data_IF_229606198174
#
_entry.id   IF_229606198174
#
_cell.length_a   1.000
_cell.length_b   1.000
_cell.length_c   1.000
_cell.angle_alpha   90.00
_cell.angle_beta   90.00
_cell.angle_gamma   90.00
#
_symmetry.space_group_name_H-M   'P 1'
#
loop_
_entity.id
_entity.type
_entity.pdbx_description
1 polymer ?
#
# COMPACT_ATOMS: atom_id res chain seq x y z
N UNK A 1 -17.83 57.82 -32.22
CA UNK A 1 -17.49 57.90 -30.73
C UNK A 1 -18.67 56.31 -30.11
N UNK A 2 -17.76 54.98 -30.99
CA UNK A 2 -18.46 54.00 -30.58
C UNK A 2 -17.04 53.22 -31.00
N UNK A 3 -16.45 52.66 -30.63
CA UNK A 3 -16.90 51.19 -30.08
C UNK A 3 -15.89 50.37 -28.56
N UNK A 4 -15.86 51.33 -27.18
CA UNK A 4 -14.68 50.89 -26.44
C UNK A 4 -15.56 49.67 -25.69
N UNK A 5 -16.79 49.82 -25.37
CA UNK A 5 -17.74 48.29 -24.59
C UNK A 5 -17.93 47.21 -25.23
N UNK A 6 -17.83 46.73 -26.62
CA UNK A 6 -17.66 46.03 -27.70
C UNK A 6 -16.31 44.99 -27.03
N UNK A 7 -15.21 45.92 -26.88
CA UNK A 7 -13.84 45.66 -26.72
C UNK A 7 -13.34 44.92 -25.27
N UNK A 8 -14.18 45.81 -24.42
CA UNK A 8 -14.18 44.98 -23.08
C UNK A 8 -14.86 44.16 -22.94
N UNK A 9 -16.15 43.56 -23.16
CA UNK A 9 -16.96 42.92 -23.48
C UNK A 9 -15.91 41.29 -23.64
N UNK A 10 -15.65 41.74 -25.25
CA UNK A 10 -14.96 40.84 -25.82
C UNK A 10 -14.12 40.21 -24.88
N UNK A 11 -12.98 40.93 -24.32
CA UNK A 11 -11.50 40.84 -23.42
C UNK A 11 -12.16 39.95 -22.13
N UNK A 12 -12.98 40.64 -21.48
CA UNK A 12 -13.43 39.88 -20.06
C UNK A 12 -14.20 38.49 -20.43
N UNK A 13 -15.31 38.20 -21.68
CA UNK A 13 -15.39 36.91 -21.90
C UNK A 13 -13.59 36.27 -22.23
N UNK A 14 -13.13 36.48 -23.21
CA UNK A 14 -12.13 35.90 -23.73
C UNK A 14 -11.41 35.44 -22.47
N UNK A 15 -11.11 35.97 -21.11
CA UNK A 15 -10.02 36.09 -19.65
C UNK A 15 -11.05 35.14 -18.92
N UNK A 16 -12.28 35.21 -19.03
CA UNK A 16 -13.44 34.33 -18.26
C UNK A 16 -13.27 33.14 -18.73
N UNK A 17 -13.31 32.57 -20.34
CA UNK A 17 -13.40 31.31 -20.82
C UNK A 17 -11.94 30.94 -20.62
N UNK A 18 -11.05 32.02 -20.47
CA UNK A 18 -9.18 31.29 -20.18
C UNK A 18 -9.19 30.58 -18.84
N UNK A 19 -10.10 31.61 -17.81
CA UNK A 19 -9.99 31.31 -16.45
C UNK A 19 -10.56 29.71 -16.09
N UNK A 20 -12.03 29.81 -16.80
CA UNK A 20 -12.52 28.40 -16.68
C UNK A 20 -11.57 27.14 -17.62
N UNK A 21 -11.08 27.53 -18.67
CA UNK A 21 -10.00 26.48 -19.18
C UNK A 21 -8.79 26.19 -18.04
N UNK A 22 -8.54 26.96 -17.48
CA UNK A 22 -7.29 26.94 -16.73
C UNK A 22 -7.69 26.18 -15.08
N UNK A 23 -8.67 26.68 -14.67
CA UNK A 23 -9.21 26.20 -13.68
C UNK A 23 -9.73 24.26 -14.00
N UNK A 24 -10.02 23.97 -15.11
CA UNK A 24 -10.46 22.55 -15.57
C UNK A 24 -9.59 21.28 -15.95
N UNK A 25 -8.02 21.88 -16.03
CA UNK A 25 -6.44 21.83 -16.53
C UNK A 25 -5.82 21.82 -15.27
N UNK A 26 -6.07 21.84 -14.11
CA UNK A 26 -5.54 21.62 -12.65
C UNK A 26 -6.20 21.11 -12.12
N UNK A 27 -6.92 19.97 -11.97
CA UNK A 27 -7.38 18.87 -11.25
C UNK A 27 -5.86 17.78 -11.04
N UNK A 28 -4.69 18.11 -11.13
CA UNK A 28 -3.38 17.21 -11.24
C UNK A 28 -4.60 16.14 -10.39
N UNK A 29 -4.58 14.49 -11.06
CA UNK A 29 -4.98 13.76 -10.79
C UNK A 29 -3.16 13.15 -10.43
N UNK A 30 -3.09 13.22 -9.11
CA UNK A 30 -1.95 13.02 -7.78
C UNK A 30 -2.72 11.09 -8.33
N UNK A 31 -1.48 10.55 -8.97
CA UNK A 31 -1.89 9.03 -9.12
C UNK A 31 -1.30 8.51 -7.74
N UNK A 32 -2.49 8.01 -7.19
CA UNK A 32 -2.11 7.41 -5.99
C UNK A 32 -1.89 6.24 -6.39
N UNK A 33 -0.48 5.88 -5.93
CA UNK A 33 0.26 5.01 -5.62
C UNK A 33 -0.10 3.87 -4.95
N UNK A 34 -1.83 3.51 -4.56
CA UNK A 34 -1.96 2.69 -3.53
C UNK A 34 -1.69 1.27 -3.90
N UNK A 35 -1.46 0.77 -5.30
CA UNK A 35 -0.81 -0.43 -5.34
C UNK A 35 -0.07 -1.49 -4.64
N UNK A 36 1.24 -0.26 -3.96
CA UNK A 36 2.56 -1.00 -3.47
C UNK A 36 2.15 -0.42 -1.46
N UNK A 37 1.26 -0.20 -1.39
CA UNK A 37 0.66 0.09 0.09
C UNK A 37 -0.89 -0.59 0.18
N UNK A 38 -0.85 -1.53 -0.36
CA UNK A 38 -2.10 -2.45 0.09
C UNK A 38 -1.88 -3.27 1.22
N UNK A 39 -3.11 -3.27 2.60
CA UNK A 39 -2.90 -3.67 3.36
C UNK A 39 -2.68 -5.50 3.50
N UNK A 40 -3.25 -6.14 2.52
CA UNK A 40 -2.74 -7.53 2.25
C UNK A 40 -1.37 -7.66 1.80
N UNK A 41 -0.35 -6.47 1.31
CA UNK A 41 0.77 -6.87 0.84
C UNK A 41 1.89 -6.64 2.94
N UNK A 42 0.84 -5.54 3.07
CA UNK A 42 1.02 -5.11 4.54
C UNK A 42 1.47 -6.12 5.66
N UNK A 43 0.13 -6.98 5.47
CA UNK A 43 -0.01 -7.78 6.48
C UNK A 43 0.98 -9.34 6.21
N UNK A 44 1.12 -9.50 4.83
CA UNK A 44 1.73 -10.59 4.54
C UNK A 44 3.01 -10.13 4.69
N UNK A 45 3.83 -9.46 4.90
CA UNK A 45 5.70 -9.11 5.18
C UNK A 45 5.41 -9.10 6.61
N UNK A 46 4.73 -8.73 7.27
CA UNK A 46 4.90 -8.14 8.54
C UNK A 46 4.48 -9.92 9.34
N UNK A 47 3.39 -10.71 8.77
CA UNK A 47 3.41 -12.32 8.88
C UNK A 47 4.90 -12.99 8.70
N UNK A 48 5.21 -12.82 6.95
CA UNK A 48 6.23 -13.24 6.89
C UNK A 48 7.61 -12.94 7.72
N UNK A 49 8.02 -11.65 7.44
CA UNK A 49 9.06 -11.23 8.36
C UNK A 49 8.90 -12.18 10.24
N UNK A 50 7.92 -12.16 10.95
CA UNK A 50 7.90 -13.02 12.02
C UNK A 50 8.15 -14.01 12.00
N UNK A 51 7.19 -14.81 10.39
CA UNK A 51 7.45 -16.15 10.53
C UNK A 51 8.94 -16.74 10.20
N UNK A 52 9.99 -15.67 9.53
CA UNK A 52 11.14 -16.18 9.12
C UNK A 52 12.19 -15.49 10.89
N UNK A 53 11.75 -14.91 11.81
CA UNK A 53 12.28 -14.95 13.27
C UNK A 53 11.97 -15.85 13.69
N UNK A 54 10.89 -16.64 13.89
CA UNK A 54 10.72 -17.88 14.88
C UNK A 54 11.52 -19.03 13.87
N UNK A 55 11.75 -19.35 12.52
CA UNK A 55 12.28 -19.69 12.08
C UNK A 55 13.79 -19.78 11.89
N UNK A 56 14.56 -18.36 12.70
CA UNK A 56 15.61 -18.23 13.17
C UNK A 56 15.68 -18.41 14.21
N UNK A 57 14.99 -18.58 15.64
CA UNK A 57 14.85 -18.58 16.36
C UNK A 57 14.93 -20.17 16.85
N UNK A 58 14.30 -21.43 15.84
CA UNK A 58 14.85 -22.79 16.08
C UNK A 58 16.32 -23.15 15.53
N UNK A 59 16.60 -22.38 14.63
CA UNK A 59 18.17 -22.63 14.03
C UNK A 59 18.93 -22.44 15.13
N UNK A 60 19.00 -20.99 15.59
CA UNK A 60 20.03 -20.37 16.51
C UNK A 60 19.75 -19.90 17.86
N UNK A 61 18.69 -19.69 18.37
CA UNK A 61 18.20 -19.45 19.59
C UNK A 61 17.94 -20.93 20.42
N UNK A 62 18.50 -20.80 21.85
CA UNK A 62 18.02 -21.89 22.75
C UNK A 62 16.85 -21.35 23.05
N UNK A 63 15.90 -22.50 23.16
CA UNK A 63 14.25 -21.98 23.60
C UNK A 63 14.20 -22.18 25.13
N UNK A 64 15.66 -21.41 26.04
CA UNK A 64 15.32 -21.64 27.41
C UNK A 64 14.46 -22.64 28.43
N UNK A 65 14.37 -22.41 29.55
CA UNK A 65 13.66 -23.11 30.42
C UNK A 65 12.35 -22.59 30.77
N UNK A 66 11.27 -23.68 31.37
CA UNK A 66 10.37 -22.67 31.71
C UNK A 66 10.04 -22.92 33.04
N UNK A 67 9.26 -21.54 33.58
CA UNK A 67 9.13 -21.51 34.45
C UNK A 67 9.14 -22.27 35.90
N UNK A 68 8.76 -23.98 34.95
CA UNK A 68 8.79 -25.11 36.22
C UNK A 68 10.33 -25.59 36.08
N UNK A 69 10.90 -25.28 35.49
CA UNK A 69 12.90 -26.07 35.44
C UNK A 69 12.52 -27.12 34.22
N UNK A 70 11.72 -27.42 33.56
CA UNK A 70 11.85 -28.03 32.27
C UNK A 70 12.10 -27.54 30.66
N UNK A 71 13.37 -27.76 29.76
CA UNK A 71 13.43 -27.71 28.99
C UNK A 71 12.64 -27.15 27.43
N UNK A 72 12.12 -25.85 27.04
CA UNK A 72 10.84 -25.55 26.37
C UNK A 72 11.66 -26.81 24.71
N UNK A 73 10.53 -26.93 24.50
CA UNK A 73 10.65 -27.18 23.39
C UNK A 73 10.63 -26.18 21.96
N UNK A 74 12.07 -26.15 21.28
CA UNK A 74 11.86 -25.42 20.13
C UNK A 74 11.74 -25.94 19.31
N UNK A 75 10.93 -26.98 18.97
CA UNK A 75 9.88 -27.05 17.71
C UNK A 75 8.56 -26.87 17.88
N UNK A 76 8.12 -26.00 18.50
CA UNK A 76 7.32 -25.33 18.83
C UNK A 76 6.84 -23.61 18.01
N UNK A 77 8.50 -23.47 17.67
CA UNK A 77 8.77 -22.35 16.99
C UNK A 77 8.92 -22.62 15.44
N UNK A 78 9.67 -23.60 15.20
CA UNK A 78 9.38 -24.36 13.97
C UNK A 78 7.99 -23.91 13.24
N UNK A 79 6.92 -24.83 13.86
CA UNK A 79 5.89 -25.13 13.54
C UNK A 79 4.99 -23.81 13.53
N UNK A 80 5.02 -23.11 14.42
CA UNK A 80 4.45 -21.73 13.93
C UNK A 80 5.19 -21.06 13.20
N UNK A 81 6.39 -20.54 12.86
CA UNK A 81 7.29 -20.06 12.28
C UNK A 81 6.79 -20.71 10.91
N UNK A 82 6.74 -21.79 10.13
CA UNK A 82 6.44 -22.22 8.92
C UNK A 82 5.25 -22.12 8.78
N UNK A 83 4.41 -22.27 9.70
CA UNK A 83 2.95 -22.07 9.53
C UNK A 83 2.59 -20.34 8.86
N UNK A 84 2.84 -19.60 9.95
CA UNK A 84 3.05 -18.03 9.48
C UNK A 84 4.15 -18.03 8.29
N UNK A 85 4.83 -18.35 7.56
CA UNK A 85 5.44 -18.71 6.73
C UNK A 85 4.38 -18.68 5.04
N UNK A 86 3.61 -20.05 5.35
CA UNK A 86 2.89 -20.53 4.26
C UNK A 86 1.85 -19.43 4.08
N UNK A 87 1.17 -18.86 4.95
CA UNK A 87 -0.23 -17.98 5.27
C UNK A 87 0.51 -16.39 4.41
N UNK A 88 2.02 -15.93 5.13
CA UNK A 88 2.62 -15.10 4.15
C UNK A 88 2.32 -15.40 2.60
N UNK A 89 2.66 -16.26 2.36
CA UNK A 89 3.04 -16.89 0.98
C UNK A 89 1.36 -16.69 0.17
N UNK A 90 0.56 -17.30 0.80
CA UNK A 90 -1.19 -17.21 0.29
C UNK A 90 -1.57 -15.77 0.63
N UNK A 91 -1.46 -14.58 1.11
CA UNK A 91 -1.51 -12.98 1.14
C UNK A 91 -0.79 -12.67 -0.05
N UNK A 92 0.76 -12.94 -0.28
CA UNK A 92 1.27 -12.51 -1.56
C UNK A 92 0.57 -12.74 -2.80
N UNK A 93 0.59 -14.06 -2.75
CA UNK A 93 -0.52 -14.85 -4.27
C UNK A 93 -1.58 -14.37 -4.35
N UNK A 94 -2.54 -14.16 -3.45
CA UNK A 94 -3.83 -13.24 -3.27
C UNK A 94 -3.62 -11.91 -4.09
N UNK A 95 -2.69 -11.58 -3.05
CA UNK A 95 -2.31 -9.57 -4.01
C UNK A 95 -1.88 -9.85 -5.22
N UNK A 96 -1.28 -10.64 -5.40
CA UNK A 96 -0.67 -10.71 -6.96
C UNK A 96 -1.86 -10.96 -7.40
N UNK A 97 -2.84 -11.52 -7.27
CA UNK A 97 -4.23 -12.35 -8.53
C UNK A 97 -5.28 -11.12 -8.47
N UNK A 98 -5.02 -10.65 -7.48
CA UNK A 98 -5.79 -8.95 -7.57
C UNK A 98 -5.68 -7.92 -7.91
N UNK A 99 -4.92 -7.48 -8.84
CA UNK A 99 -4.57 -6.37 -9.11
C UNK A 99 -5.50 -5.48 -9.14
N UNK A 100 -5.42 -3.93 -8.09
CA UNK A 100 -6.45 -3.40 -7.66
C UNK A 100 -6.21 -2.29 -9.21
N UNK A 101 -7.22 -2.62 -10.06
CA UNK A 101 -6.96 -2.25 -11.32
C UNK A 101 -7.91 -0.64 -11.01
N UNK A 102 -7.11 0.49 -10.78
CA UNK A 102 -7.73 2.09 -11.19
C UNK A 102 -8.05 2.18 -12.33
N UNK A 103 -9.46 2.17 -12.44
CA UNK A 103 -9.49 2.66 -13.71
C UNK A 103 -9.86 4.07 -14.15
N UNK A 104 -8.61 4.81 -14.21
CA UNK A 104 -8.44 6.56 -14.53
C UNK A 104 -9.35 7.02 -15.55
N UNK A 105 -10.77 7.28 -15.15
CA UNK A 105 -11.90 8.55 -16.25
C UNK A 105 -10.91 9.86 -15.75
#
# INVERSE_FOLDING_TARGET
MSDNTRSTTAKKSAAEIADEMTEHKEVGHRSHMAGAFDIRNVIGALMGIYGLVLLASYLVLDPGVSSGGDAKDATYNLWAGVAMVVVAAVFFAWSKFEPVKIDQE
#
